data_IF_528013954433
#
_entry.id   IF_528013954433
#
_cell.length_a   1.000
_cell.length_b   1.000
_cell.length_c   1.000
_cell.angle_alpha   90.00
_cell.angle_beta   90.00
_cell.angle_gamma   90.00
#
_symmetry.space_group_name_H-M   'P 1'
#
loop_
_entity.id
_entity.type
_entity.pdbx_description
1 polymer ?
#
# COMPACT_ATOMS: atom_id res chain seq x y z
N UNK A 1 -26.22 11.35 2.21
CA UNK A 1 -26.60 12.77 2.57
C UNK A 1 -24.68 12.71 3.71
N UNK A 2 -24.93 11.84 5.23
CA UNK A 2 -22.97 11.98 5.45
C UNK A 2 -21.44 11.46 5.07
N UNK A 3 -21.58 10.85 4.32
CA UNK A 3 -20.67 10.46 3.04
C UNK A 3 -20.26 11.43 2.18
N UNK A 4 -21.13 11.72 1.94
CA UNK A 4 -21.04 13.54 0.79
C UNK A 4 -20.33 14.67 1.51
N UNK A 5 -20.74 14.27 2.84
CA UNK A 5 -20.09 15.95 3.78
C UNK A 5 -18.89 15.55 4.06
N UNK A 6 -18.60 14.01 4.65
CA UNK A 6 -17.06 13.15 4.35
C UNK A 6 -16.38 13.73 3.36
N UNK A 7 -16.28 13.29 2.46
CA UNK A 7 -16.06 13.46 0.89
C UNK A 7 -15.52 14.96 0.89
N UNK A 8 -16.33 15.80 0.94
CA UNK A 8 -16.03 17.76 1.22
C UNK A 8 -15.18 17.93 1.47
N UNK A 9 -15.34 17.52 3.11
CA UNK A 9 -14.51 17.73 3.63
C UNK A 9 -13.43 17.56 4.46
N UNK A 10 -13.16 15.94 3.99
CA UNK A 10 -11.72 15.81 4.79
C UNK A 10 -11.02 15.15 2.97
N UNK A 11 -12.10 14.35 2.40
CA UNK A 11 -11.44 13.38 1.24
C UNK A 11 -10.78 14.26 0.09
N UNK A 12 -11.91 15.60 -0.61
CA UNK A 12 -11.74 16.01 -1.89
C UNK A 12 -12.05 15.13 -2.70
N UNK A 13 -11.00 15.14 -3.97
CA UNK A 13 -10.87 14.58 -4.77
C UNK A 13 -10.41 12.44 -4.56
N UNK A 14 -9.88 12.41 -3.14
CA UNK A 14 -9.06 11.25 -3.03
C UNK A 14 -9.73 10.16 -2.54
N UNK A 15 -9.86 9.01 -2.77
CA UNK A 15 -10.27 8.19 -1.79
C UNK A 15 -10.06 7.62 -0.57
N UNK A 16 -10.72 7.19 0.32
CA UNK A 16 -10.79 6.98 1.70
C UNK A 16 -8.70 6.21 1.82
N UNK A 17 -8.65 5.41 1.51
CA UNK A 17 -7.34 5.01 1.10
C UNK A 17 -6.08 5.55 1.32
N UNK A 18 -6.51 6.79 -0.03
CA UNK A 18 -5.36 7.40 -0.09
C UNK A 18 -5.01 8.97 0.82
N UNK A 19 -5.77 9.08 1.84
CA UNK A 19 -5.78 10.16 2.81
C UNK A 19 -4.93 9.52 3.99
N UNK A 20 -4.11 10.19 4.57
CA UNK A 20 -2.80 10.09 5.62
C UNK A 20 -3.67 11.11 6.63
N UNK A 21 -3.55 10.90 8.13
CA UNK A 21 -3.65 12.24 9.31
C UNK A 21 -2.71 12.93 9.35
N UNK A 22 -3.10 14.10 9.34
CA UNK A 22 -2.50 15.18 10.06
C UNK A 22 -2.33 15.81 10.98
N UNK A 23 -1.40 16.08 11.75
CA UNK A 23 -1.51 16.40 13.45
C UNK A 23 -2.27 17.50 13.68
N UNK A 24 -2.68 18.03 12.13
CA UNK A 24 -3.85 19.74 12.51
C UNK A 24 -4.95 18.81 12.56
N UNK A 25 -5.72 17.85 12.05
CA UNK A 25 -6.98 17.16 11.53
C UNK A 25 -7.48 17.19 13.36
N UNK A 26 -8.73 16.75 12.51
CA UNK A 26 -9.75 17.02 14.00
C UNK A 26 -9.66 15.51 14.56
N UNK A 27 -9.73 15.56 16.04
CA UNK A 27 -9.90 14.66 16.76
C UNK A 27 -10.91 13.31 16.47
N UNK A 28 -11.91 13.62 16.07
CA UNK A 28 -12.98 12.92 14.76
C UNK A 28 -12.47 12.08 13.78
N UNK A 29 -12.06 12.81 12.96
CA UNK A 29 -10.84 12.64 11.56
C UNK A 29 -9.81 11.58 12.27
N UNK A 30 -9.35 12.21 13.12
CA UNK A 30 -7.93 10.70 14.00
C UNK A 30 -8.72 9.28 14.41
N UNK A 31 -9.91 9.38 14.72
CA UNK A 31 -10.46 8.98 14.94
C UNK A 31 -10.96 7.65 14.19
N UNK A 32 -11.68 7.84 12.80
CA UNK A 32 -12.12 7.42 12.02
C UNK A 32 -11.28 6.60 11.36
N UNK A 33 -9.63 7.62 10.96
CA UNK A 33 -8.59 6.92 10.78
C UNK A 33 -7.68 5.88 11.05
N UNK A 34 -8.04 5.95 12.86
CA UNK A 34 -7.51 4.99 12.67
C UNK A 34 -8.48 3.61 12.84
N UNK A 35 -9.47 4.00 12.67
CA UNK A 35 -10.49 2.57 12.30
C UNK A 35 -10.77 1.80 10.95
N UNK A 36 -10.01 3.49 10.17
CA UNK A 36 -9.62 2.74 8.48
C UNK A 36 -8.91 1.95 8.58
N UNK A 37 -7.26 2.23 9.54
CA UNK A 37 -6.40 1.40 9.10
C UNK A 37 -6.38 0.53 9.88
N UNK A 38 -7.40 0.28 10.89
CA UNK A 38 -7.46 -0.89 11.38
C UNK A 38 -8.28 -2.72 10.25
N UNK A 39 -9.30 -1.82 9.85
CA UNK A 39 -10.27 -2.39 8.64
C UNK A 39 -9.08 -2.91 7.55
N UNK A 40 -8.35 -1.85 6.97
CA UNK A 40 -7.84 -1.87 6.09
C UNK A 40 -6.35 -3.12 6.03
N UNK A 41 -5.92 -3.12 7.57
CA UNK A 41 -5.03 -4.12 7.89
C UNK A 41 -5.66 -5.60 7.59
N UNK A 42 -6.77 -5.50 7.91
CA UNK A 42 -7.84 -7.06 7.83
C UNK A 42 -8.84 -7.52 6.49
N UNK A 43 -8.47 -6.51 5.68
CA UNK A 43 -9.23 -6.41 4.46
C UNK A 43 -8.42 -7.29 3.16
N UNK A 44 -8.05 -8.32 3.13
CA UNK A 44 -7.28 -8.86 1.57
C UNK A 44 -7.20 -8.23 0.46
N UNK A 45 -6.70 -7.39 0.02
CA UNK A 45 -6.97 -6.82 -1.33
C UNK A 45 -6.37 -8.02 -2.55
N UNK A 46 -7.87 -8.37 -3.76
CA UNK A 46 -7.63 -9.10 -4.59
C UNK A 46 -6.66 -8.31 -5.75
N UNK A 47 -5.68 -8.32 -5.72
CA UNK A 47 -5.15 -7.46 -6.94
C UNK A 47 -5.75 -7.72 -8.46
N UNK A 48 -6.28 -7.18 -8.85
CA UNK A 48 -6.31 -6.69 -9.99
C UNK A 48 -5.43 -6.42 -11.52
N UNK A 49 -5.66 -5.59 -11.65
CA UNK A 49 -4.97 -4.47 -12.70
C UNK A 49 -3.97 -3.81 -11.75
N UNK A 50 -4.16 -3.95 -10.11
CA UNK A 50 -3.23 -3.20 -9.28
C UNK A 50 -2.77 -1.64 -9.52
N UNK A 51 -4.18 -1.08 -9.86
CA UNK A 51 -3.77 0.69 -10.30
C UNK A 51 -4.84 1.53 -9.35
N UNK A 52 -5.22 0.40 -8.17
CA UNK A 52 -5.43 1.18 -6.83
C UNK A 52 -5.43 0.89 -5.85
N UNK A 53 -4.50 -0.27 -5.96
CA UNK A 53 -3.71 -0.96 -4.59
C UNK A 53 -2.29 -0.89 -4.75
N UNK A 54 -1.76 -0.34 -3.05
CA UNK A 54 -0.85 0.84 -2.61
C UNK A 54 0.02 -0.83 -2.62
N UNK A 55 1.33 -1.00 -2.78
CA UNK A 55 2.43 -1.82 -2.90
C UNK A 55 2.90 -2.12 -1.82
N UNK A 56 2.88 -1.25 -0.48
CA UNK A 56 3.51 -1.33 0.91
C UNK A 56 2.44 -1.82 1.64
N UNK A 57 1.37 -0.79 1.56
CA UNK A 57 0.40 -0.05 2.56
C UNK A 57 -0.68 -1.28 3.02
N UNK A 58 -0.70 -1.66 1.37
CA UNK A 58 -2.10 -2.22 1.26
C UNK A 58 -1.92 -4.07 1.69
N UNK A 59 -3.06 -5.02 2.25
CA UNK A 59 -2.36 -6.21 2.33
C UNK A 59 -3.11 -7.13 1.18
N UNK A 60 -2.06 -7.46 0.21
CA UNK A 60 -2.50 -7.77 -1.01
C UNK A 60 -1.76 -9.20 -1.52
N UNK A 61 -0.30 -9.23 -1.04
CA UNK A 61 0.80 -10.09 -0.84
C UNK A 61 0.61 -10.67 0.66
N UNK A 62 -0.25 -11.67 0.99
CA UNK A 62 -0.10 -12.66 1.57
C UNK A 62 -1.30 -12.25 2.93
N UNK A 63 -1.16 -12.26 4.13
CA UNK A 63 -2.19 -11.74 5.28
C UNK A 63 -1.74 -10.80 5.94
N UNK A 64 -1.13 -9.74 5.61
CA UNK A 64 -0.38 -8.85 5.98
C UNK A 64 -0.02 -7.52 5.21
N UNK A 65 0.41 -6.29 5.43
CA UNK A 65 1.02 -5.30 4.36
C UNK A 65 2.57 -5.92 4.12
N UNK A 66 2.75 -5.21 3.00
CA UNK A 66 4.12 -5.56 2.94
C UNK A 66 4.97 -4.93 4.08
N UNK A 67 4.49 -3.53 4.07
CA UNK A 67 5.43 -2.81 5.10
C UNK A 67 5.82 -3.50 6.45
N UNK A 68 4.38 -4.20 6.89
CA UNK A 68 4.59 -5.44 8.60
C UNK A 68 5.50 -6.62 8.14
N UNK A 69 5.34 -7.04 6.71
CA UNK A 69 6.17 -8.41 6.82
C UNK A 69 8.08 -8.13 6.36
N UNK A 70 8.07 -6.91 5.56
CA UNK A 70 9.44 -6.57 5.45
C UNK A 70 9.87 -5.17 5.98
N UNK A 71 9.90 -4.86 7.56
CA UNK A 71 9.57 -3.39 7.82
C UNK A 71 10.82 -3.00 7.33
N UNK A 72 11.96 -3.62 7.39
CA UNK A 72 13.61 -3.10 7.13
C UNK A 72 13.36 -2.73 5.75
N UNK A 73 12.98 -3.09 4.91
CA UNK A 73 12.86 -2.75 3.31
C UNK A 73 11.85 -1.53 3.26
N UNK A 74 10.98 -1.75 3.57
CA UNK A 74 10.09 -0.72 3.95
C UNK A 74 10.68 0.69 4.17
N UNK A 75 11.45 0.33 5.57
CA UNK A 75 12.04 1.57 6.13
C UNK A 75 13.07 2.64 5.05
N UNK A 76 13.36 1.63 4.30
CA UNK A 76 14.58 2.14 3.36
C UNK A 76 14.32 2.20 1.77
N UNK A 77 12.70 1.80 1.85
CA UNK A 77 11.94 2.63 0.46
C UNK A 77 11.84 3.93 0.22
N UNK A 78 12.21 4.36 -1.17
CA UNK A 78 12.24 5.80 -1.31
C UNK A 78 10.53 6.30 -1.57
N UNK A 79 10.16 5.46 -2.24
CA UNK A 79 8.46 5.75 -3.02
C UNK A 79 7.69 4.74 -2.17
N UNK A 80 6.89 5.17 -1.06
CA UNK A 80 5.81 4.32 -0.22
C UNK A 80 4.77 4.24 -0.90
N UNK A 81 4.14 5.06 -1.09
CA UNK A 81 2.98 5.52 -2.12
C UNK A 81 2.45 5.49 -3.09
N UNK A 82 3.88 4.13 -3.84
CA UNK A 82 3.56 3.53 -5.39
C UNK A 82 2.12 2.30 -5.29
N UNK A 83 1.64 2.13 -6.54
CA UNK A 83 0.57 1.33 -6.60
C UNK A 83 1.63 0.13 -7.47
N UNK A 84 0.74 -1.29 -6.99
CA UNK A 84 0.87 -2.39 -7.51
C UNK A 84 1.43 -2.28 -8.77
N UNK A 85 0.55 -1.85 -9.40
CA UNK A 85 0.53 -1.78 -11.61
C UNK A 85 1.77 -1.36 -11.46
N UNK A 86 2.16 0.11 -10.85
CA UNK A 86 3.10 0.60 -11.29
C UNK A 86 4.79 -0.36 -11.32
N UNK A 87 4.34 -0.95 -9.98
CA UNK A 87 5.96 -1.66 -9.74
C UNK A 87 6.10 -3.31 -10.49
N UNK A 88 5.24 -3.60 -11.21
CA UNK A 88 5.28 -5.19 -11.31
C UNK A 88 4.96 -4.77 -12.70
N UNK A 89 4.08 -3.45 -13.90
CA UNK A 89 4.07 -3.84 -14.96
C UNK A 89 5.36 -2.88 -15.68
N UNK A 90 6.20 -2.49 -14.86
CA UNK A 90 7.35 -2.09 -15.14
C UNK A 90 8.43 -3.26 -15.26
N UNK A 91 9.19 -3.63 -16.51
CA UNK A 91 10.27 -4.20 -16.83
C UNK A 91 11.30 -4.98 -15.83
N UNK A 92 11.78 -3.90 -15.21
CA UNK A 92 12.66 -3.76 -13.90
C UNK A 92 11.55 -3.06 -12.50
N UNK A 93 11.33 -3.96 -11.78
CA UNK A 93 10.98 -3.65 -10.30
C UNK A 93 11.16 -2.18 -9.58
N UNK A 94 10.34 -0.87 -10.21
CA UNK A 94 10.51 0.30 -9.63
C UNK A 94 10.54 0.59 -8.53
N UNK A 95 11.45 -0.16 -7.70
CA UNK A 95 11.19 -0.24 -6.31
C UNK A 95 13.16 0.47 -5.88
N UNK A 96 12.78 2.21 -5.81
CA UNK A 96 14.17 2.67 -4.76
C UNK A 96 14.11 2.67 -3.68
N UNK A 97 15.57 2.37 -3.22
CA UNK A 97 15.93 2.33 -2.00
C UNK A 97 17.15 3.17 -1.70
N UNK A 98 16.99 3.70 -0.56
CA UNK A 98 17.67 5.16 0.23
C UNK A 98 19.32 4.59 0.48
N UNK A 99 19.10 3.05 0.54
CA UNK A 99 20.62 2.32 1.22
C UNK A 99 20.93 0.86 0.06
N UNK A 100 21.65 0.54 0.07
CA UNK A 100 22.31 -0.74 -0.36
C UNK A 100 21.61 -1.78 0.24
N UNK A 101 20.96 -2.58 -0.67
CA UNK A 101 21.06 -4.09 -0.59
C UNK A 101 21.50 -5.12 0.09
N UNK A 102 22.15 -5.02 1.63
CA UNK A 102 23.43 -5.74 1.97
C UNK A 102 23.18 -6.46 3.33
N UNK A 103 24.00 -7.86 2.67
CA UNK A 103 23.07 -8.98 4.18
C UNK A 103 21.88 -9.52 4.37
N UNK A 104 21.44 -9.53 5.37
CA UNK A 104 19.45 -9.83 5.77
C UNK A 104 18.72 -9.06 4.50
N UNK A 105 19.37 -7.78 4.23
CA UNK A 105 18.22 -6.84 3.25
C UNK A 105 18.04 -7.45 2.16
N UNK A 106 19.49 -8.22 1.43
CA UNK A 106 19.13 -8.77 0.59
C UNK A 106 18.57 -9.99 0.06
N UNK A 107 18.98 -11.16 1.61
CA UNK A 107 17.82 -11.92 1.47
C UNK A 107 16.17 -11.64 1.42
N UNK A 108 15.67 -10.44 2.72
CA UNK A 108 14.03 -10.21 2.64
C UNK A 108 13.97 -10.10 1.14
N UNK A 109 14.72 -8.88 0.28
CA UNK A 109 14.48 -8.52 -1.05
C UNK A 109 14.42 -9.65 -2.27
N UNK A 110 15.32 -10.86 -1.92
CA UNK A 110 14.94 -11.83 -3.00
C UNK A 110 14.35 -12.30 -2.58
N UNK A 111 13.23 -12.82 -1.30
CA UNK A 111 12.59 -13.65 -0.68
C UNK A 111 11.14 -13.32 -1.37
N UNK A 112 11.06 -11.33 -1.47
CA UNK A 112 10.09 -10.71 -1.74
C UNK A 112 9.91 -10.44 -3.49
N UNK A 113 10.96 -10.38 -3.96
CA UNK A 113 10.80 -10.72 -5.68
C UNK A 113 10.56 -12.39 -5.80
N UNK A 114 10.86 -13.23 -5.14
CA UNK A 114 10.29 -14.53 -5.88
C UNK A 114 8.89 -14.69 -5.24
N UNK A 115 8.37 -14.13 -4.30
CA UNK A 115 6.89 -14.04 -4.20
C UNK A 115 6.07 -13.07 -5.30
N UNK A 116 6.59 -11.93 -5.68
CA UNK A 116 6.45 -11.42 -7.08
C UNK A 116 6.25 -11.83 -7.82
N UNK A 117 7.12 -12.40 -8.86
CA UNK A 117 7.42 -13.56 -9.65
C UNK A 117 5.71 -14.35 -10.19
N UNK A 118 5.46 -14.76 -9.04
CA UNK A 118 4.27 -15.86 -9.17
C UNK A 118 3.04 -15.09 -9.35
N UNK A 119 3.08 -13.58 -8.85
CA UNK A 119 1.99 -12.46 -9.01
C UNK A 119 1.57 -12.30 -10.99
N UNK A 120 0.55 -12.86 -10.88
CA UNK A 120 -0.09 -12.25 -12.13
C UNK A 120 -1.07 -11.08 -12.02
N UNK A 121 -0.96 -9.93 -12.76
CA UNK A 121 -1.81 -9.02 -12.89
C UNK A 121 -2.64 -9.87 -14.04
N UNK A 122 -4.23 -9.21 -13.55
CA UNK A 122 -5.12 -9.69 -14.27
C UNK A 122 -6.00 -8.00 -15.07
N UNK A 123 -6.57 -8.31 -16.36
CA UNK A 123 -6.88 -6.85 -17.14
C UNK A 123 -8.02 -6.16 -16.41
N UNK A 124 -8.45 -7.02 -14.97
CA UNK A 124 -9.69 -6.15 -14.05
C UNK A 124 -9.21 -5.36 -13.16
N UNK A 125 -10.08 -4.68 -13.04
CA UNK A 125 -10.01 -3.76 -11.96
C UNK A 125 -9.88 -4.16 -10.26
N UNK A 126 -9.21 -3.79 -9.19
CA UNK A 126 -8.77 -4.62 -7.99
C UNK A 126 -10.40 -4.68 -7.39
N UNK A 127 -10.41 -5.30 -6.31
CA UNK A 127 -11.19 -5.77 -5.45
C UNK A 127 -11.04 -5.81 -4.01
N UNK A 128 -11.77 -5.70 -3.21
CA UNK A 128 -11.61 -6.01 -1.84
C UNK A 128 -12.48 -6.62 -1.27
#
# INVERSE_FOLDING_TARGET
MWAQILRNKYLHSKTLAQVTVRPKDSPFWKGLMRVKETLFHRVKFIVGDGTTTRFWEDTWLGDAPLAIQYPFLYHIAQRKDNYVATILQTVSLNIQFRRSLLGERWDSWLHLVRRLMDVQLSDHGDTS
#
